data_IF_773025928936
#
_entry.id   IF_773025928936
#
_cell.length_a   1.000
_cell.length_b   1.000
_cell.length_c   1.000
_cell.angle_alpha   90.00
_cell.angle_beta   90.00
_cell.angle_gamma   90.00
#
_symmetry.space_group_name_H-M   'P 1'
#
loop_
_entity.id
_entity.type
_entity.pdbx_description
1 polymer ?
#
# COMPACT_ATOMS: atom_id res chain seq x y z
N UNK A 1 -23.06 10.71 -25.23
CA UNK A 1 -23.35 9.16 -24.82
C UNK A 1 -24.25 9.96 -23.17
N UNK A 2 -24.97 8.67 -22.64
CA UNK A 2 -25.80 9.09 -21.27
C UNK A 2 -25.55 8.00 -20.59
N UNK A 3 -26.16 7.73 -19.19
CA UNK A 3 -26.28 6.98 -18.50
C UNK A 3 -26.93 5.83 -19.10
N UNK A 4 -28.61 6.13 -19.49
CA UNK A 4 -29.18 5.34 -20.26
C UNK A 4 -29.38 4.83 -21.45
N UNK A 5 -28.23 5.73 -22.33
CA UNK A 5 -27.67 4.59 -23.59
C UNK A 5 -26.98 3.94 -23.11
N UNK A 6 -25.75 4.02 -22.32
CA UNK A 6 -24.87 3.45 -21.75
C UNK A 6 -25.49 1.78 -21.38
N UNK A 7 -26.31 1.89 -20.51
CA UNK A 7 -27.42 0.36 -19.95
C UNK A 7 -27.93 -0.19 -20.66
N UNK A 8 -28.40 1.10 -22.02
CA UNK A 8 -29.18 -0.08 -23.01
C UNK A 8 -28.30 -0.50 -24.01
N UNK A 9 -27.27 0.52 -24.33
CA UNK A 9 -26.12 -0.35 -25.24
C UNK A 9 -25.46 -1.33 -24.53
N UNK A 10 -25.46 -1.45 -23.84
CA UNK A 10 -24.62 -2.97 -22.53
C UNK A 10 -25.90 -3.83 -22.46
N UNK A 11 -27.01 -3.74 -22.60
CA UNK A 11 -28.00 -4.75 -21.93
C UNK A 11 -27.59 -6.35 -21.81
N UNK A 12 -27.24 -6.82 -23.42
CA UNK A 12 -27.07 -8.40 -23.16
C UNK A 12 -25.82 -8.82 -22.77
N UNK A 13 -24.70 -7.61 -22.47
CA UNK A 13 -23.34 -8.02 -21.93
C UNK A 13 -23.75 -8.05 -20.47
N UNK A 14 -24.51 -6.95 -20.14
CA UNK A 14 -24.84 -7.09 -18.68
C UNK A 14 -25.46 -8.14 -18.03
N UNK A 15 -26.42 -8.40 -18.78
CA UNK A 15 -27.38 -9.95 -18.75
C UNK A 15 -26.35 -10.93 -18.15
N UNK A 16 -25.72 -11.53 -19.35
CA UNK A 16 -24.88 -12.60 -19.20
C UNK A 16 -23.14 -12.51 -18.07
N UNK A 17 -23.33 -11.63 -17.63
CA UNK A 17 -21.54 -10.71 -16.25
C UNK A 17 -22.20 -10.67 -15.47
N UNK A 18 -23.24 -9.91 -15.13
CA UNK A 18 -23.79 -10.00 -13.78
C UNK A 18 -24.96 -10.89 -13.72
N UNK A 19 -25.27 -11.09 -12.11
CA UNK A 19 -26.54 -11.69 -11.89
C UNK A 19 -27.47 -10.47 -11.84
N UNK A 20 -28.58 -11.21 -11.29
CA UNK A 20 -29.95 -10.11 -11.51
C UNK A 20 -30.07 -9.15 -10.64
N UNK A 21 -29.60 -9.69 -9.23
CA UNK A 21 -29.47 -9.01 -7.89
C UNK A 21 -28.19 -7.93 -7.86
N UNK A 22 -27.00 -8.04 -8.51
CA UNK A 22 -25.61 -6.91 -9.02
C UNK A 22 -26.02 -6.19 -10.40
N UNK A 23 -27.22 -6.49 -10.84
CA UNK A 23 -27.72 -5.32 -11.95
C UNK A 23 -28.46 -4.63 -11.21
N UNK A 24 -29.51 -4.94 -10.50
CA UNK A 24 -30.78 -4.05 -9.93
C UNK A 24 -29.48 -3.11 -9.38
N UNK A 25 -28.78 -3.81 -7.95
CA UNK A 25 -27.29 -3.07 -7.32
C UNK A 25 -26.71 -1.78 -8.51
N UNK A 26 -26.32 -2.59 -9.71
CA UNK A 26 -25.71 -1.41 -10.78
C UNK A 26 -26.59 -0.25 -10.95
N UNK A 27 -27.93 -0.71 -11.33
CA UNK A 27 -29.17 0.64 -11.54
C UNK A 27 -28.96 1.13 -10.39
N UNK A 28 -29.18 0.94 -9.27
CA UNK A 28 -29.96 1.46 -8.09
C UNK A 28 -27.99 2.54 -7.85
N UNK A 29 -27.05 2.38 -7.98
CA UNK A 29 -25.93 3.14 -8.05
C UNK A 29 -26.05 4.18 -9.26
N UNK A 30 -26.48 3.67 -10.15
CA UNK A 30 -26.40 5.11 -11.55
C UNK A 30 -27.84 5.76 -11.57
N UNK A 31 -28.85 5.23 -10.63
CA UNK A 31 -30.08 6.27 -10.39
C UNK A 31 -29.90 7.25 -9.63
N UNK A 32 -28.77 7.34 -8.48
CA UNK A 32 -28.25 8.77 -7.72
C UNK A 32 -27.84 9.72 -8.18
N UNK A 33 -27.32 9.56 -9.91
CA UNK A 33 -26.43 10.59 -10.71
C UNK A 33 -27.72 11.24 -11.87
N UNK A 34 -27.80 12.20 -11.86
CA UNK A 34 -28.44 13.24 -13.37
C UNK A 34 -28.16 11.99 -14.51
N UNK A 35 -29.48 12.39 -15.07
CA UNK A 35 -29.61 11.44 -16.94
C UNK A 35 -29.22 12.35 -17.94
N UNK A 36 -29.06 13.47 -17.22
CA UNK A 36 -28.78 14.59 -18.02
C UNK A 36 -27.05 14.80 -18.34
N UNK A 37 -26.04 13.86 -17.72
CA UNK A 37 -25.04 13.45 -17.74
C UNK A 37 -24.31 12.75 -18.63
N UNK A 38 -23.10 13.49 -19.61
CA UNK A 38 -23.43 13.21 -20.94
C UNK A 38 -21.47 13.25 -21.13
N UNK A 39 -21.35 12.24 -22.52
CA UNK A 39 -20.10 12.00 -22.80
C UNK A 39 -18.82 11.15 -21.76
N UNK A 40 -17.84 11.62 -21.53
CA UNK A 40 -16.83 11.28 -20.84
C UNK A 40 -17.42 11.16 -19.61
N UNK A 41 -17.55 12.11 -18.65
CA UNK A 41 -18.29 11.40 -17.37
C UNK A 41 -19.49 10.78 -17.25
N UNK A 42 -20.30 10.45 -18.40
CA UNK A 42 -20.89 9.07 -18.28
C UNK A 42 -20.68 8.05 -18.38
N UNK A 43 -19.60 7.80 -19.29
CA UNK A 43 -18.75 6.71 -19.36
C UNK A 43 -17.74 6.87 -18.23
N UNK A 44 -17.48 7.49 -17.41
CA UNK A 44 -16.71 7.19 -15.97
C UNK A 44 -17.58 6.67 -14.71
N UNK A 45 -18.59 7.82 -15.03
CA UNK A 45 -19.69 6.76 -13.90
C UNK A 45 -20.43 5.52 -13.93
N UNK A 46 -20.48 5.38 -15.12
CA UNK A 46 -20.76 3.82 -15.72
C UNK A 46 -19.75 2.99 -15.20
N UNK A 47 -18.73 3.27 -15.54
CA UNK A 47 -17.10 2.45 -15.46
C UNK A 47 -16.87 2.15 -14.13
N UNK A 48 -16.96 2.82 -13.41
CA UNK A 48 -16.67 3.16 -11.84
C UNK A 48 -17.96 2.52 -11.16
N UNK A 49 -19.01 2.17 -11.43
CA UNK A 49 -20.19 1.81 -10.79
C UNK A 49 -20.20 0.05 -10.98
N UNK A 50 -19.61 0.06 -12.37
CA UNK A 50 -19.53 -1.67 -13.11
C UNK A 50 -18.27 -2.28 -12.31
N UNK A 51 -17.01 -1.40 -11.85
CA UNK A 51 -16.17 -2.02 -11.26
C UNK A 51 -16.30 -1.93 -9.86
N UNK A 52 -17.09 -1.29 -9.39
CA UNK A 52 -17.37 -1.08 -7.67
C UNK A 52 -18.66 -2.88 -7.62
N UNK A 53 -19.86 -3.28 -8.78
CA UNK A 53 -20.17 -4.06 -8.52
C UNK A 53 -19.19 -5.51 -8.82
N UNK A 54 -18.12 -5.34 -9.36
CA UNK A 54 -17.12 -7.03 -9.47
C UNK A 54 -16.34 -6.66 -8.05
N UNK A 55 -15.63 -5.16 -7.73
CA UNK A 55 -15.55 -5.28 -6.24
C UNK A 55 -15.73 -5.58 -5.45
N UNK A 56 -17.65 -5.41 -5.16
CA UNK A 56 -17.84 -5.57 -4.07
C UNK A 56 -18.55 -7.64 -4.06
N UNK A 57 -18.61 -7.99 -5.69
CA UNK A 57 -18.68 -9.78 -5.53
C UNK A 57 -17.10 -10.52 -4.58
N UNK A 58 -15.88 -9.56 -4.92
CA UNK A 58 -14.66 -10.38 -4.57
C UNK A 58 -14.64 -10.22 -3.07
N UNK A 59 -15.43 -8.91 -2.48
CA UNK A 59 -15.81 -8.53 -1.44
C UNK A 59 -16.25 -9.61 -0.29
N UNK A 60 -17.20 -10.23 -1.16
CA UNK A 60 -18.06 -11.35 -0.16
C UNK A 60 -17.85 -12.49 -0.16
N UNK A 61 -16.42 -12.53 -0.45
CA UNK A 61 -15.91 -13.86 -0.61
C UNK A 61 -15.05 -14.00 0.88
N UNK A 62 -14.99 -12.91 1.76
CA UNK A 62 -14.31 -12.95 2.58
C UNK A 62 -14.90 -11.94 4.16
N UNK A 63 -14.90 -12.48 5.40
CA UNK A 63 -15.19 -12.24 6.40
C UNK A 63 -14.68 -10.91 6.92
N UNK A 64 -15.44 -9.51 7.55
CA UNK A 64 -15.17 -8.64 8.10
C UNK A 64 -15.96 -8.31 9.20
N UNK A 65 -15.29 -7.55 10.28
CA UNK A 65 -15.98 -6.99 11.19
C UNK A 65 -16.51 -5.36 10.87
N UNK A 66 -17.84 -5.65 10.85
CA UNK A 66 -18.77 -4.10 10.54
C UNK A 66 -18.72 -3.31 11.05
N UNK A 67 -18.14 -3.26 12.75
CA UNK A 67 -18.00 -2.37 13.59
C UNK A 67 -16.88 -1.26 13.13
N UNK A 68 -15.79 -2.51 13.14
CA UNK A 68 -14.30 -1.99 12.51
C UNK A 68 -14.00 -1.35 11.27
N UNK A 69 -14.93 -2.08 10.18
CA UNK A 69 -15.10 -0.62 8.65
C UNK A 69 -15.57 -0.08 9.37
N UNK A 70 -17.09 0.17 9.87
CA UNK A 70 -17.40 1.50 10.65
C UNK A 70 -16.46 2.74 10.75
N UNK A 71 -15.61 2.27 11.92
CA UNK A 71 -14.63 3.15 12.20
C UNK A 71 -13.50 3.81 11.72
N UNK A 72 -13.29 2.73 10.17
CA UNK A 72 -12.08 2.64 9.32
C UNK A 72 -12.78 3.79 8.71
N UNK A 73 -14.07 4.08 7.88
CA UNK A 73 -14.70 4.76 7.21
C UNK A 73 -15.29 5.98 7.65
N UNK A 74 -15.45 6.29 8.89
CA UNK A 74 -15.90 7.67 9.51
C UNK A 74 -14.98 8.98 8.90
N UNK A 75 -15.68 10.50 9.60
CA UNK A 75 -14.96 11.53 8.87
C UNK A 75 -13.22 11.82 9.29
N UNK A 76 -12.85 11.20 10.41
CA UNK A 76 -11.41 11.55 10.77
C UNK A 76 -10.79 10.99 10.28
N UNK A 77 -9.62 11.73 9.42
CA UNK A 77 -8.50 11.64 8.42
C UNK A 77 -7.45 10.60 9.09
N UNK A 78 -7.52 10.16 10.50
CA UNK A 78 -6.34 9.73 11.65
C UNK A 78 -6.84 8.53 12.03
N UNK A 79 -6.24 7.59 12.31
CA UNK A 79 -6.84 6.02 12.92
C UNK A 79 -5.59 5.73 13.46
N UNK A 80 -6.39 5.03 14.96
CA UNK A 80 -5.54 4.84 15.98
C UNK A 80 -5.82 3.26 16.27
N UNK A 81 -5.10 2.06 15.78
CA UNK A 81 -5.76 0.93 16.28
C UNK A 81 -4.18 0.36 17.02
N UNK A 82 -4.87 0.13 18.48
CA UNK A 82 -4.44 -0.86 19.13
C UNK A 82 -4.34 -2.17 19.33
N UNK A 83 -3.59 -2.91 18.92
CA UNK A 83 -3.40 -4.58 19.13
C UNK A 83 -2.46 -5.18 18.15
N UNK A 84 -2.73 -6.45 18.24
CA UNK A 84 -2.05 -7.45 16.71
C UNK A 84 -2.34 -6.97 15.68
N UNK A 85 -1.46 -6.50 14.84
CA UNK A 85 -1.64 -6.31 13.22
C UNK A 85 -2.00 -7.55 12.51
N UNK A 86 -1.96 -9.08 12.80
CA UNK A 86 -2.64 -10.25 12.25
C UNK A 86 -4.28 -9.54 12.33
N UNK A 87 -4.63 -9.44 13.68
CA UNK A 87 -5.70 -9.94 14.07
C UNK A 87 -6.29 -8.06 13.72
N UNK A 88 -5.65 -7.40 13.58
CA UNK A 88 -6.37 -6.36 13.09
C UNK A 88 -6.76 -6.53 11.50
N UNK A 89 -5.91 -6.40 10.79
CA UNK A 89 -5.90 -7.23 9.35
C UNK A 89 -7.13 -7.45 8.86
N UNK A 90 -7.46 -9.02 9.64
CA UNK A 90 -8.59 -10.03 9.74
C UNK A 90 -9.86 -9.10 9.88
N UNK A 91 -9.95 -8.18 10.69
CA UNK A 91 -11.33 -7.91 10.80
C UNK A 91 -11.66 -6.74 9.64
N UNK A 92 -10.62 -6.41 8.64
CA UNK A 92 -10.72 -4.88 7.59
C UNK A 92 -11.45 -5.99 6.34
N UNK A 93 -12.60 -5.09 6.14
CA UNK A 93 -12.81 -5.51 4.64
C UNK A 93 -11.78 -6.07 3.56
N UNK A 94 -11.84 -6.80 2.73
CA UNK A 94 -10.63 -6.72 1.55
C UNK A 94 -10.49 -5.81 0.59
N UNK A 95 -9.67 -5.39 -0.29
CA UNK A 95 -9.73 -4.24 -1.01
C UNK A 95 -10.07 -2.94 -0.28
N UNK A 96 -10.26 -2.61 0.70
CA UNK A 96 -10.45 -1.46 1.64
C UNK A 96 -9.62 -0.69 1.45
N UNK A 97 -7.63 -0.72 1.54
CA UNK A 97 -6.94 -0.22 1.64
C UNK A 97 -6.22 0.49 0.37
N UNK A 98 -5.90 1.44 0.31
CA UNK A 98 -5.31 2.18 -1.09
C UNK A 98 -3.67 2.15 -1.58
N UNK A 99 -2.75 2.54 -0.03
CA UNK A 99 -1.86 1.78 0.25
C UNK A 99 -1.09 1.46 1.49
N UNK A 100 -0.23 1.16 1.21
CA UNK A 100 0.61 0.22 2.53
C UNK A 100 2.12 1.06 2.30
N UNK A 101 2.50 1.79 3.58
CA UNK A 101 3.90 2.21 3.97
C UNK A 101 4.54 1.67 5.12
N UNK A 102 5.43 1.15 5.42
CA UNK A 102 5.85 0.32 6.51
C UNK A 102 6.97 0.19 6.71
N UNK A 103 7.63 0.24 7.95
CA UNK A 103 9.08 -0.92 8.59
C UNK A 103 8.14 -1.56 9.50
N UNK A 104 8.68 -3.47 8.90
CA UNK A 104 7.99 -4.12 9.92
C UNK A 104 9.46 -3.95 11.18
N UNK A 105 9.08 -5.02 12.31
CA UNK A 105 9.92 -5.17 13.27
C UNK A 105 11.17 -6.73 12.59
N UNK A 106 12.12 -5.95 12.59
CA UNK A 106 13.16 -6.80 12.06
C UNK A 106 13.71 -7.82 12.80
N UNK A 107 13.97 -8.92 12.78
CA UNK A 107 14.01 -10.36 13.72
C UNK A 107 15.06 -10.03 14.47
N UNK A 108 14.30 -9.98 15.95
CA UNK A 108 15.58 -9.84 17.19
C UNK A 108 16.55 -8.89 16.91
N UNK A 109 16.01 -7.93 16.08
CA UNK A 109 17.35 -6.42 15.97
C UNK A 109 16.80 -5.59 17.38
N UNK A 110 15.85 -5.71 18.00
CA UNK A 110 15.48 -5.22 19.48
C UNK A 110 14.77 -5.54 20.25
N UNK A 111 14.61 -5.17 21.54
CA UNK A 111 14.06 -6.12 23.03
C UNK A 111 12.81 -6.23 22.91
N UNK A 112 11.62 -6.08 22.03
CA UNK A 112 10.44 -5.86 22.03
C UNK A 112 9.71 -7.12 20.50
N UNK A 113 10.96 -7.51 20.13
CA UNK A 113 11.00 -8.39 18.88
C UNK A 113 11.83 -9.83 19.70
N UNK A 114 10.56 -10.91 20.14
CA UNK A 114 11.19 -12.17 20.12
C UNK A 114 10.45 -12.98 19.67
N UNK A 115 10.75 -14.15 18.36
CA UNK A 115 11.25 -15.02 17.70
C UNK A 115 12.18 -15.77 18.39
N UNK A 116 11.56 -17.28 18.36
CA UNK A 116 12.53 -17.65 18.66
C UNK A 116 13.79 -18.60 17.80
N UNK A 117 13.87 -18.61 16.56
CA UNK A 117 14.31 -18.52 15.35
C UNK A 117 13.43 -17.97 13.97
N UNK A 118 14.65 -17.85 12.43
CA UNK A 118 14.54 -16.98 12.27
C UNK A 118 13.00 -17.42 10.98
N UNK A 119 12.62 -18.45 10.82
CA UNK A 119 11.48 -19.70 10.38
C UNK A 119 10.31 -18.94 11.37
N UNK A 120 10.23 -18.99 12.26
CA UNK A 120 8.99 -18.81 13.03
C UNK A 120 8.82 -17.13 12.90
N UNK A 121 10.00 -16.08 12.69
CA UNK A 121 9.33 -14.57 12.31
C UNK A 121 9.07 -14.84 10.99
N UNK A 122 9.77 -15.06 9.84
CA UNK A 122 9.08 -15.51 8.29
C UNK A 122 7.89 -16.03 8.20
N UNK A 123 7.75 -16.92 9.00
CA UNK A 123 5.62 -17.28 8.67
C UNK A 123 4.87 -16.75 9.51
N UNK A 124 4.95 -15.61 10.62
CA UNK A 124 4.64 -14.59 11.43
C UNK A 124 4.42 -13.73 10.29
N UNK A 125 5.41 -13.05 9.73
CA UNK A 125 5.36 -12.19 8.54
C UNK A 125 4.78 -12.48 7.29
N UNK A 126 4.66 -13.71 7.05
CA UNK A 126 3.90 -14.25 5.88
C UNK A 126 2.58 -14.28 6.06
N UNK A 127 2.00 -14.73 7.20
CA UNK A 127 0.93 -14.67 7.56
C UNK A 127 0.09 -13.26 7.73
N UNK A 128 1.07 -11.85 7.76
CA UNK A 128 0.49 -10.92 8.11
C UNK A 128 0.85 -10.26 6.58
N UNK A 129 1.62 -10.91 5.91
CA UNK A 129 1.38 -10.53 4.45
C UNK A 129 0.58 -10.88 3.48
N UNK A 130 0.15 -12.11 3.46
CA UNK A 130 -1.06 -13.04 2.85
C UNK A 130 -2.02 -11.88 3.39
N UNK A 131 -2.79 -11.57 4.48
CA UNK A 131 -3.86 -10.89 4.98
C UNK A 131 -4.03 -9.90 4.55
N UNK A 132 -2.93 -8.66 4.42
CA UNK A 132 -2.67 -7.74 3.48
C UNK A 132 -2.43 -7.60 2.34
N UNK A 133 -2.35 -8.28 1.50
CA UNK A 133 -2.59 -8.68 0.14
C UNK A 133 -4.11 -8.93 -0.02
N UNK A 134 -5.12 -9.06 0.82
CA UNK A 134 -6.76 -9.32 0.80
C UNK A 134 -6.98 -7.74 1.24
N UNK A 135 -6.45 -7.19 1.81
CA UNK A 135 -7.06 -5.72 2.39
C UNK A 135 -6.84 -4.68 1.28
N UNK A 136 -5.41 -5.15 1.11
CA UNK A 136 -4.61 -3.87 0.04
C UNK A 136 -5.99 -3.82 -1.63
N UNK A 137 -6.17 -2.79 -2.01
CA UNK A 137 -7.21 -2.91 -3.01
C UNK A 137 -6.19 -3.28 -4.02
N UNK A 138 -7.04 -3.95 -5.60
CA UNK A 138 -6.50 -4.13 -6.73
C UNK A 138 -5.60 -2.93 -7.60
N UNK A 139 -4.22 -3.59 -8.01
CA UNK A 139 -3.86 -2.94 -8.87
C UNK A 139 -2.88 -1.37 -7.87
N UNK A 140 -3.05 -1.90 -6.49
CA UNK A 140 -1.98 -0.60 -5.40
C UNK A 140 -0.65 -1.52 -4.92
N UNK A 141 0.00 -0.38 -4.24
CA UNK A 141 0.94 -0.57 -3.63
C UNK A 141 1.22 -0.94 -2.39
N UNK A 142 2.51 -1.31 -2.32
CA UNK A 142 3.06 -1.65 -0.96
C UNK A 142 4.17 -1.24 -0.59
N UNK A 143 4.72 -0.11 0.00
CA UNK A 143 6.13 0.14 -0.05
C UNK A 143 7.04 -0.03 1.13
N UNK A 144 7.64 -0.81 1.33
CA UNK A 144 8.36 -1.75 2.22
C UNK A 144 9.48 -1.28 2.61
N UNK A 145 10.28 -0.60 3.74
CA UNK A 145 11.66 -0.50 4.05
C UNK A 145 12.02 -1.59 5.33
N UNK A 146 13.22 -2.03 4.40
CA UNK A 146 13.64 -3.23 5.19
C UNK A 146 15.52 -3.15 5.11
N UNK A 147 16.50 -3.44 6.53
CA UNK A 147 17.49 -3.54 6.70
C UNK A 147 17.87 -5.15 6.59
N UNK A 148 19.36 -5.20 6.14
CA UNK A 148 19.50 -6.32 6.10
C UNK A 148 20.17 -6.17 8.11
N UNK A 149 19.98 -7.66 8.83
CA UNK A 149 20.52 -7.40 10.01
C UNK A 149 21.59 -8.49 9.89
N UNK A 150 22.12 -8.51 11.55
CA UNK A 150 23.11 -9.63 11.88
C UNK A 150 21.92 -10.52 12.43
N UNK A 151 22.21 -11.89 12.19
CA UNK A 151 21.66 -12.98 12.70
C UNK A 151 21.54 -13.11 14.92
N UNK A 152 20.54 -13.35 15.33
CA UNK A 152 20.57 -12.97 16.66
C UNK A 152 19.42 -14.58 17.06
N UNK A 153 19.55 -15.22 16.68
CA UNK A 153 18.83 -16.58 17.29
C UNK A 153 18.96 -16.85 19.15
N UNK A 154 17.57 -16.32 19.48
CA UNK A 154 17.22 -16.68 20.70
C UNK A 154 17.79 -18.19 21.21
N UNK A 155 18.49 -18.67 20.91
CA UNK A 155 18.96 -20.31 21.30
C UNK A 155 19.47 -19.96 22.54
N UNK A 156 19.89 -21.26 23.29
CA UNK A 156 20.73 -21.35 24.45
C UNK A 156 22.12 -20.77 24.51
N UNK A 157 22.27 -20.06 23.89
CA UNK A 157 23.90 -19.44 23.51
C UNK A 157 24.23 -17.97 23.24
N UNK A 158 23.77 -16.76 23.58
CA UNK A 158 24.31 -15.84 23.42
C UNK A 158 25.24 -15.30 23.18
N UNK A 159 25.31 -15.49 21.16
CA UNK A 159 26.62 -14.64 20.55
C UNK A 159 26.18 -13.27 20.93
N UNK A 160 27.29 -12.03 21.50
CA UNK A 160 27.26 -11.26 21.51
C UNK A 160 27.29 -10.43 19.86
N UNK A 161 27.64 -11.20 18.42
CA UNK A 161 27.69 -10.34 17.47
C UNK A 161 26.85 -11.24 16.62
N UNK A 162 25.74 -11.95 16.44
CA UNK A 162 25.32 -13.15 15.55
C UNK A 162 26.22 -13.87 14.59
N UNK A 163 26.12 -15.13 14.13
CA UNK A 163 26.67 -15.52 13.66
C UNK A 163 26.94 -15.21 11.87
N UNK A 164 25.83 -14.79 11.34
CA UNK A 164 25.78 -14.78 10.13
C UNK A 164 25.13 -13.30 9.29
N UNK A 165 25.28 -12.68 8.09
CA UNK A 165 24.84 -11.87 7.94
C UNK A 165 23.22 -12.17 7.24
N UNK A 166 22.14 -11.54 7.53
CA UNK A 166 20.84 -12.26 6.98
C UNK A 166 20.34 -11.37 6.21
N UNK A 167 20.12 -11.28 4.86
CA UNK A 167 19.33 -10.53 3.98
C UNK A 167 17.94 -10.50 3.68
N UNK A 168 17.54 -10.00 4.48
CA UNK A 168 16.29 -9.52 4.97
C UNK A 168 15.46 -9.17 3.77
N UNK A 169 15.99 -7.96 2.95
CA UNK A 169 15.08 -7.94 1.42
C UNK A 169 15.44 -8.78 0.94
N UNK A 170 15.91 -9.49 0.23
CA UNK A 170 15.78 -11.03 -0.51
C UNK A 170 14.76 -11.74 0.19
N UNK A 171 14.50 -12.26 1.53
CA UNK A 171 13.22 -12.88 1.95
C UNK A 171 12.72 -11.85 1.89
N UNK A 172 11.85 -11.27 1.97
CA UNK A 172 10.39 -10.07 1.66
C UNK A 172 10.21 -10.40 0.65
N UNK A 173 11.16 -9.77 -0.09
CA UNK A 173 11.03 -10.41 -2.02
C UNK A 173 10.33 -11.86 -2.17
N UNK A 174 11.01 -13.03 -1.97
CA UNK A 174 10.39 -14.06 -2.13
C UNK A 174 8.95 -14.01 -1.43
N UNK A 175 8.74 -14.14 -0.27
CA UNK A 175 7.33 -14.26 0.57
C UNK A 175 6.70 -13.24 -0.50
N UNK A 176 7.13 -12.04 -0.46
CA UNK A 176 6.07 -10.87 -1.33
C UNK A 176 5.58 -11.72 -2.31
N UNK A 177 6.82 -12.61 -3.41
CA UNK A 177 6.28 -13.25 -4.83
C UNK A 177 4.91 -14.22 -4.62
N UNK A 178 5.65 -14.51 -3.59
CA UNK A 178 4.76 -16.56 -3.26
C UNK A 178 3.52 -16.04 -2.66
N UNK A 179 3.12 -14.84 -1.59
CA UNK A 179 1.84 -14.57 -1.85
C UNK A 179 1.31 -13.56 -2.99
N UNK A 180 1.28 -13.82 -4.32
CA UNK A 180 0.74 -13.06 -5.00
C UNK A 180 1.39 -11.19 -5.43
N UNK A 181 2.34 -10.87 -4.67
CA UNK A 181 2.59 -9.43 -5.30
C UNK A 181 3.87 -9.76 -6.36
N UNK A 182 3.83 -8.46 -6.76
CA UNK A 182 4.91 -8.54 -8.07
C UNK A 182 5.74 -7.40 -7.48
N UNK A 183 7.12 -8.13 -7.52
CA UNK A 183 8.32 -7.12 -6.93
C UNK A 183 8.59 -6.32 -8.36
N UNK A 184 8.81 -4.88 -8.38
CA UNK A 184 8.87 -3.52 -8.85
C UNK A 184 10.02 -2.77 -8.94
N UNK A 185 10.34 -2.79 -7.71
CA UNK A 185 11.91 -1.87 -6.81
C UNK A 185 12.34 -1.75 -6.26
N UNK A 186 13.27 -1.58 -5.47
CA UNK A 186 14.21 -0.90 -4.63
C UNK A 186 15.04 0.01 -4.74
N UNK A 187 14.66 0.55 -4.26
CA UNK A 187 15.51 2.19 -3.83
C UNK A 187 16.12 1.53 -2.77
N UNK A 188 17.72 2.19 -2.79
CA UNK A 188 18.47 2.33 -1.36
C UNK A 188 18.73 3.58 -0.99
N UNK A 189 18.17 3.54 -0.01
CA UNK A 189 17.84 4.27 1.28
C UNK A 189 19.28 4.41 1.86
N UNK A 190 20.43 5.20 1.33
CA UNK A 190 21.86 6.23 2.08
C UNK A 190 21.52 6.70 2.88
N UNK A 191 21.93 5.62 4.67
CA UNK A 191 21.67 6.66 5.58
C UNK A 191 22.50 7.44 5.70
N UNK A 192 24.08 7.58 5.38
CA UNK A 192 24.72 8.05 5.14
C UNK A 192 26.35 7.57 6.03
N UNK A 193 25.95 8.03 7.51
CA UNK A 193 27.11 7.57 8.34
C UNK A 193 26.35 6.29 8.56
N UNK A 194 27.24 5.09 9.19
CA UNK A 194 27.18 3.83 9.97
C UNK A 194 26.81 4.00 11.32
N UNK A 195 25.40 4.26 11.80
CA UNK A 195 24.61 4.24 13.23
C UNK A 195 25.28 3.44 13.97
N UNK A 196 26.45 1.98 13.67
CA UNK A 196 26.94 1.07 14.28
C UNK A 196 28.23 1.41 14.57
N UNK A 197 28.14 1.34 16.07
CA UNK A 197 29.75 1.87 17.04
C UNK A 197 30.65 0.51 17.16
N UNK A 198 29.44 -0.58 16.64
CA UNK A 198 30.16 -1.83 16.77
C UNK A 198 31.50 -2.25 15.27
N UNK A 199 32.44 -1.47 15.19
CA UNK A 199 32.89 -1.83 14.11
C UNK A 199 33.58 -3.87 14.18
N UNK A 200 33.37 -4.38 12.88
CA UNK A 200 33.96 -5.70 13.05
C UNK A 200 35.59 -5.77 13.40
N UNK A 201 36.40 -4.44 13.65
CA UNK A 201 37.86 -4.08 13.99
C UNK A 201 38.08 -4.31 14.98
N UNK A 202 37.43 -4.05 15.79
CA UNK A 202 38.10 -3.69 17.14
C UNK A 202 39.35 -2.65 17.65
N UNK A 203 39.69 -2.06 16.38
CA UNK A 203 40.65 -1.42 15.94
C UNK A 203 41.94 -2.12 15.37
N UNK A 204 41.78 -3.55 15.02
CA UNK A 204 42.82 -4.14 14.25
C UNK A 204 43.08 -4.00 12.65
N UNK A 205 44.07 -2.91 12.20
CA UNK A 205 44.04 -2.80 10.77
C UNK A 205 44.57 -3.58 9.88
N UNK A 206 44.49 -5.06 10.00
CA UNK A 206 45.11 -6.19 8.87
C UNK A 206 43.81 -6.49 8.42
N UNK A 207 43.92 -7.43 7.35
CA UNK A 207 42.96 -8.30 5.77
C UNK A 207 42.47 -9.32 7.11
N UNK A 208 41.37 -9.75 6.66
CA UNK A 208 40.78 -10.43 7.48
C UNK A 208 39.59 -9.97 8.68
N UNK A 209 40.40 -8.73 8.87
CA UNK A 209 39.58 -8.10 10.41
C UNK A 209 38.83 -6.68 10.11
N UNK A 210 38.88 -6.32 8.43
CA UNK A 210 38.10 -5.56 8.19
C UNK A 210 37.29 -5.83 7.21
N UNK A 211 35.85 -5.38 7.65
CA UNK A 211 34.29 -5.75 7.14
C UNK A 211 33.85 -4.31 6.71
N UNK A 212 32.83 -4.14 5.70
CA UNK A 212 32.00 -3.28 5.81
C UNK A 212 30.60 -3.13 6.24
N UNK A 213 30.44 -2.52 7.02
CA UNK A 213 28.59 -1.79 7.55
C UNK A 213 28.15 -1.21 6.71
N UNK A 214 26.80 -2.21 7.00
CA UNK A 214 25.56 -1.33 6.56
C UNK A 214 24.98 -0.07 7.06
N UNK A 215 25.45 0.54 5.38
CA UNK A 215 25.05 2.25 5.68
C UNK A 215 23.85 2.57 4.74
N UNK A 216 22.82 1.27 4.53
CA UNK A 216 21.84 1.69 3.86
C UNK A 216 20.46 0.55 3.96
N UNK A 217 19.51 1.19 3.85
CA UNK A 217 18.17 -0.20 3.69
C UNK A 217 17.81 0.33 2.46
N UNK A 218 16.49 -0.76 2.49
CA UNK A 218 15.55 -1.06 1.27
C UNK A 218 14.56 -0.52 1.32
N UNK A 219 14.47 0.26 0.10
CA UNK A 219 12.85 0.63 0.43
C UNK A 219 12.11 -0.04 -1.21
N UNK A 220 11.58 -1.44 -0.64
CA UNK A 220 10.85 -2.33 -1.90
C UNK A 220 9.68 -1.61 -2.20
N UNK A 221 9.66 -1.85 -3.51
CA UNK A 221 8.27 -1.72 -3.82
C UNK A 221 7.46 -2.84 -4.26
N UNK A 222 6.07 -3.20 -4.35
CA UNK A 222 5.59 -4.27 -4.54
C UNK A 222 4.12 -3.59 -5.20
N UNK A 223 3.55 -4.18 -6.14
CA UNK A 223 2.47 -4.17 -6.29
C UNK A 223 1.50 -5.31 -6.42
N UNK A 224 -0.03 -5.37 -5.88
CA UNK A 224 -0.86 -6.35 -5.82
C UNK A 224 -1.60 -6.25 -7.02
N UNK A 225 -1.26 -7.15 -7.72
CA UNK A 225 -2.16 -7.74 -8.87
C UNK A 225 -3.23 -9.33 -9.03
N UNK A 226 -4.45 -8.94 -8.91
CA UNK A 226 -5.51 -9.94 -8.77
C UNK A 226 -5.87 -10.39 -10.13
N UNK A 227 -5.93 -11.97 -10.53
CA UNK A 227 -6.15 -11.94 -11.96
C UNK A 227 -7.30 -11.32 -12.28
N UNK A 228 -7.53 -10.27 -13.03
CA UNK A 228 -8.29 -10.20 -14.09
C UNK A 228 -9.10 -10.61 -15.18
N UNK A 229 -10.02 -11.71 -14.79
CA UNK A 229 -10.80 -12.19 -15.37
C UNK A 229 -11.78 -11.50 -15.93
N UNK A 230 -12.42 -10.63 -15.25
CA UNK A 230 -13.69 -10.05 -15.47
C UNK A 230 -13.22 -8.74 -16.48
N UNK A 231 -14.63 -8.78 -17.32
CA UNK A 231 -14.77 -7.96 -18.68
C UNK A 231 -14.56 -6.72 -17.80
N UNK A 232 -14.13 -5.57 -18.66
CA UNK A 232 -14.46 -4.23 -17.84
C UNK A 232 -15.39 -3.42 -18.98
N UNK A 233 -15.78 -2.42 -18.90
CA UNK A 233 -15.94 -1.03 -19.74
C UNK A 233 -15.03 -0.48 -20.54
N UNK A 234 -15.07 -0.14 -21.72
CA UNK A 234 -13.88 0.37 -22.42
C UNK A 234 -13.99 2.02 -21.50
N UNK A 235 -12.89 2.51 -21.47
CA UNK A 235 -12.30 3.86 -20.71
C UNK A 235 -12.92 4.92 -21.87
N UNK A 236 -13.42 5.13 -22.75
CA UNK A 236 -13.68 5.91 -24.15
C UNK A 236 -15.43 5.77 -23.91
N UNK A 237 -15.75 4.83 -24.57
CA UNK A 237 -17.33 4.06 -24.96
C UNK A 237 -18.07 4.15 -23.97
N UNK A 238 -17.75 3.52 -23.27
CA UNK A 238 -18.65 2.78 -21.77
C UNK A 238 -18.97 1.47 -23.05
N UNK A 239 -18.75 0.98 -23.78
CA UNK A 239 -19.20 -0.68 -24.41
C UNK A 239 -18.44 -1.57 -23.05
N UNK A 240 -19.17 -2.87 -23.51
CA UNK A 240 -18.75 -4.26 -22.70
C UNK A 240 -18.57 -4.98 -23.77
N UNK A 241 -18.22 -4.93 -24.83
CA UNK A 241 -18.00 -5.54 -26.18
C UNK A 241 -16.41 -5.83 -26.25
N UNK A 242 -16.14 -6.40 -25.65
CA UNK A 242 -14.08 -6.22 -25.74
C UNK A 242 -13.94 -7.43 -25.64
N UNK A 243 -12.92 -7.92 -26.25
CA UNK A 243 -12.10 -9.36 -26.38
C UNK A 243 -11.09 -9.15 -25.23
N UNK A 244 -10.32 -9.90 -25.06
CA UNK A 244 -9.56 -10.07 -23.70
C UNK A 244 -8.13 -10.37 -24.72
N UNK A 245 -7.16 -9.74 -24.62
CA UNK A 245 -5.80 -10.35 -24.79
C UNK A 245 -4.62 -11.14 -23.99
N UNK A 246 -3.47 -10.97 -24.24
CA UNK A 246 -2.55 -11.52 -23.08
C UNK A 246 -2.70 -10.62 -22.29
N UNK A 247 -2.36 -11.02 -21.54
CA UNK A 247 -1.63 -10.71 -19.66
C UNK A 247 -0.34 -10.03 -20.36
N UNK A 248 -0.34 -8.84 -20.09
CA UNK A 248 0.54 -7.55 -19.93
C UNK A 248 1.88 -8.08 -18.68
N UNK A 249 0.91 -8.59 -17.82
CA UNK A 249 1.99 -8.47 -16.25
C UNK A 249 1.17 -9.62 -15.68
N UNK A 250 1.74 -10.46 -14.97
CA UNK A 250 0.84 -11.48 -13.95
C UNK A 250 0.04 -10.80 -13.44
N UNK A 251 -1.66 -11.67 -13.73
CA UNK A 251 -2.54 -11.10 -13.09
C UNK A 251 -3.22 -9.70 -13.93
N UNK A 252 -2.80 -9.00 -14.65
CA UNK A 252 -3.64 -7.54 -15.50
C UNK A 252 -3.80 -7.73 -17.02
N UNK A 253 -5.14 -8.30 -17.25
CA UNK A 253 -5.70 -8.36 -18.50
C UNK A 253 -5.25 -7.33 -19.12
N UNK A 254 -5.45 -7.53 -20.32
CA UNK A 254 -5.40 -6.42 -21.36
C UNK A 254 -6.64 -6.71 -22.51
N UNK A 255 -7.79 -6.39 -22.54
CA UNK A 255 -8.69 -5.87 -23.02
C UNK A 255 -8.89 -5.00 -24.73
N UNK A 256 -9.45 -5.19 -25.62
CA UNK A 256 -9.21 -4.35 -26.99
C UNK A 256 -10.76 -4.15 -27.47
N UNK A 257 -11.19 -3.03 -26.88
CA UNK A 257 -12.25 -3.00 -27.23
C UNK A 257 -13.06 -3.02 -28.95
N UNK A 258 -14.08 -3.37 -28.82
CA UNK A 258 -14.80 -3.64 -30.04
C UNK A 258 -16.08 -3.23 -30.68
N UNK A 259 -16.14 -2.41 -30.11
CA UNK A 259 -17.28 -1.26 -30.74
C UNK A 259 -16.75 -0.36 -31.80
N UNK A 260 -17.46 -0.37 -32.96
CA UNK A 260 -17.56 0.24 -34.23
C UNK A 260 -17.31 1.48 -34.06
N UNK A 261 -18.26 1.98 -33.05
CA UNK A 261 -18.68 3.46 -32.57
C UNK A 261 -17.81 3.94 -31.60
N UNK A 262 -16.48 3.30 -31.64
CA UNK A 262 -15.81 3.81 -30.70
C UNK A 262 -14.82 4.99 -31.02
N UNK A 263 -15.06 6.65 -30.40
CA UNK A 263 -14.43 7.72 -30.67
C UNK A 263 -12.43 7.49 -31.11
N UNK A 264 -12.19 6.39 -30.10
CA UNK A 264 -10.64 6.47 -29.86
C UNK A 264 -10.01 5.02 -31.29
N UNK A 265 -10.08 4.99 -31.80
CA UNK A 265 -9.43 3.58 -32.99
C UNK A 265 -8.39 3.38 -33.54
N UNK A 266 -7.35 3.16 -33.95
CA UNK A 266 -6.00 2.79 -34.34
C UNK A 266 -6.31 3.10 -35.91
N UNK A 267 -5.30 3.83 -36.68
CA UNK A 267 -5.13 3.77 -38.08
C UNK A 267 -5.65 2.66 -38.72
N UNK A 268 -5.50 1.43 -38.14
CA UNK A 268 -5.79 0.39 -39.10
C UNK A 268 -7.04 -0.39 -38.34
N UNK A 269 -8.13 0.57 -37.79
CA UNK A 269 -9.40 0.41 -37.66
C UNK A 269 -9.47 -0.71 -36.27
N UNK A 270 -8.18 -0.65 -35.80
CA UNK A 270 -8.56 -1.49 -34.01
C UNK A 270 -8.79 -0.88 -32.60
N UNK A 271 -9.79 -1.17 -32.10
CA UNK A 271 -9.73 -0.62 -31.04
C UNK A 271 -9.06 -0.66 -29.82
N UNK A 272 -9.25 0.69 -29.21
CA UNK A 272 -8.27 0.96 -28.01
C UNK A 272 -7.72 -0.19 -26.86
N UNK A 273 -6.63 -0.59 -26.61
CA UNK A 273 -6.62 -1.49 -25.77
C UNK A 273 -6.05 -0.82 -24.38
N UNK A 274 -6.99 -1.45 -23.22
CA UNK A 274 -6.62 -0.94 -21.90
C UNK A 274 -6.91 -2.27 -20.81
N UNK A 275 -6.52 -1.94 -19.80
CA UNK A 275 -6.73 -2.58 -18.45
C UNK A 275 -7.03 -2.18 -17.50
N UNK A 276 -7.38 -2.29 -16.66
CA UNK A 276 -8.12 -2.03 -15.00
C UNK A 276 -7.19 -1.24 -14.40
N UNK A 277 -5.93 -1.73 -14.66
CA UNK A 277 -4.78 -0.55 -13.86
C UNK A 277 -4.64 0.45 -14.88
N UNK A 278 -4.37 0.79 -15.90
CA UNK A 278 -4.51 1.94 -16.87
C UNK A 278 -5.55 2.83 -16.65
N UNK A 279 -6.57 2.47 -16.91
CA UNK A 279 -7.60 2.96 -16.53
C UNK A 279 -7.25 3.74 -15.09
N UNK A 280 -7.22 2.94 -14.22
CA UNK A 280 -6.84 3.42 -12.84
C UNK A 280 -5.62 4.86 -12.90
N UNK A 281 -4.50 4.62 -13.78
CA UNK A 281 -3.35 5.18 -13.61
C UNK A 281 -3.87 6.62 -14.69
N UNK A 282 -4.67 6.61 -15.59
CA UNK A 282 -4.68 7.60 -16.73
C UNK A 282 -6.14 8.51 -16.50
N UNK A 283 -6.68 8.21 -15.26
CA UNK A 283 -7.83 8.74 -14.87
C UNK A 283 -7.75 10.64 -14.82
N UNK A 284 -8.50 11.21 -16.03
CA UNK A 284 -8.42 12.22 -16.25
C UNK A 284 -9.15 13.36 -14.90
N UNK A 285 -9.95 12.39 -14.41
CA UNK A 285 -10.59 13.57 -12.83
C UNK A 285 -9.81 13.21 -11.81
N UNK A 286 -8.87 12.49 -11.78
CA UNK A 286 -7.60 12.22 -10.49
C UNK A 286 -6.69 13.34 -10.70
N UNK A 287 -6.43 14.16 -11.64
CA UNK A 287 -5.33 14.81 -12.11
C UNK A 287 -5.99 16.54 -11.67
N UNK A 288 -6.22 16.54 -10.62
CA UNK A 288 -6.23 17.87 -9.71
C UNK A 288 -5.11 18.08 -9.10
N UNK A 289 -5.10 19.09 -8.28
CA UNK A 289 -4.28 20.20 -8.20
C UNK A 289 -3.45 19.55 -6.76
N UNK A 290 -4.14 19.07 -6.02
CA UNK A 290 -3.79 17.87 -4.93
C UNK A 290 -3.48 16.88 -5.05
N UNK A 291 -3.41 16.07 -6.15
CA UNK A 291 -2.69 15.15 -6.50
C UNK A 291 -1.08 15.76 -7.41
N UNK A 292 -0.73 16.52 -7.79
CA UNK A 292 0.16 17.08 -8.24
C UNK A 292 1.48 16.87 -7.80
N UNK A 293 2.42 16.32 -7.97
CA UNK A 293 3.29 15.86 -7.33
C UNK A 293 4.91 16.94 -7.68
N UNK A 294 5.55 18.34 -6.76
CA UNK A 294 6.26 18.81 -7.19
C UNK A 294 7.83 18.45 -7.54
N UNK A 295 8.13 19.29 -8.35
CA UNK A 295 9.59 18.81 -9.31
C UNK A 295 10.35 18.54 -8.46
N UNK A 296 10.63 19.26 -7.38
CA UNK A 296 12.25 18.75 -6.16
C UNK A 296 11.63 17.32 -6.38
N UNK A 297 10.33 16.83 -5.51
CA UNK A 297 10.23 15.68 -5.35
C UNK A 297 10.59 14.47 -6.24
N UNK A 298 9.77 15.10 -7.54
CA UNK A 298 10.08 13.98 -8.71
C UNK A 298 11.85 13.79 -9.00
N UNK A 299 12.36 15.12 -9.22
CA UNK A 299 13.90 14.85 -9.00
C UNK A 299 14.63 14.15 -8.40
N UNK A 300 14.40 14.20 -6.79
CA UNK A 300 14.79 13.47 -6.03
C UNK A 300 14.65 12.10 -6.02
N UNK A 301 13.63 11.74 -6.51
CA UNK A 301 13.12 10.61 -6.39
C UNK A 301 13.84 9.73 -7.78
N UNK A 302 14.21 10.35 -8.97
CA UNK A 302 14.34 10.11 -10.06
C UNK A 302 16.01 8.46 -9.57
N UNK A 303 16.74 8.77 -8.52
CA UNK A 303 17.82 7.92 -8.45
C UNK A 303 16.96 6.89 -7.64
N UNK A 304 18.07 5.78 -7.85
CA UNK A 304 17.75 4.25 -7.22
C UNK A 304 18.55 4.16 -6.01
N UNK A 305 19.38 5.63 -5.92
CA UNK A 305 20.01 5.12 -4.57
C UNK A 305 20.18 6.84 -4.19
N UNK A 306 19.54 7.00 -2.75
CA UNK A 306 18.30 8.12 -2.22
C UNK A 306 19.18 8.33 -0.90
N UNK A 307 19.81 9.56 -0.64
CA UNK A 307 20.69 9.73 0.34
C UNK A 307 19.82 11.05 1.36
N UNK A 308 19.45 10.50 2.62
CA UNK A 308 18.63 11.43 3.43
C UNK A 308 19.14 10.95 5.02
N UNK A 309 19.34 11.68 5.88
CA UNK A 309 19.55 11.34 7.23
C UNK A 309 18.47 10.33 7.91
N UNK A 310 18.79 9.20 9.05
CA UNK A 310 17.86 8.90 9.90
C UNK A 310 16.82 9.68 10.55
N UNK A 311 15.78 9.31 11.63
CA UNK A 311 14.97 9.95 12.26
C UNK A 311 16.24 9.89 13.63
N UNK A 312 16.36 11.64 14.05
CA UNK A 312 17.38 11.44 15.67
C UNK A 312 15.76 11.06 16.75
N UNK A 313 16.16 10.08 17.39
CA UNK A 313 15.16 9.82 18.33
C UNK A 313 15.62 10.44 20.11
N UNK A 314 16.52 10.14 20.19
CA UNK A 314 17.45 10.80 21.67
C UNK A 314 17.29 12.00 21.92
N UNK A 315 16.84 12.72 23.01
CA UNK A 315 17.15 14.31 23.69
C UNK A 315 18.44 14.05 23.65
N UNK A 316 18.76 15.76 24.13
CA UNK A 316 19.90 15.61 24.75
C UNK A 316 20.30 15.21 26.08
N UNK A 317 19.27 14.43 26.66
CA UNK A 317 19.42 14.25 28.13
C UNK A 317 18.98 12.62 27.97
N UNK A 318 19.11 12.13 26.89
CA UNK A 318 19.16 10.52 26.50
C UNK A 318 17.61 9.75 26.40
N UNK A 319 16.63 10.73 26.54
CA UNK A 319 15.65 10.34 26.53
C UNK A 319 14.52 10.13 25.07
N UNK A 320 13.99 8.92 24.97
CA UNK A 320 13.27 8.80 23.61
C UNK A 320 12.32 9.41 23.58
N UNK A 321 11.97 10.15 22.49
CA UNK A 321 10.99 11.49 22.12
C UNK A 321 9.57 10.41 21.38
N UNK A 322 9.90 9.49 20.98
CA UNK A 322 9.29 9.29 20.29
C UNK A 322 8.19 8.00 20.41
N UNK A 323 8.65 7.33 21.57
CA UNK A 323 8.18 5.84 22.13
C UNK A 323 8.68 4.71 21.24
N UNK A 324 8.73 5.09 20.14
CA UNK A 324 9.65 3.64 19.34
C UNK A 324 10.66 3.88 18.97
N UNK A 325 11.44 2.80 19.28
CA UNK A 325 13.33 2.32 19.56
C UNK A 325 13.64 2.93 18.02
N UNK A 326 12.54 2.72 16.61
CA UNK A 326 13.31 2.50 14.91
C UNK A 326 12.64 3.62 14.50
N UNK A 327 12.13 4.28 14.63
CA UNK A 327 10.99 5.26 13.49
C UNK A 327 11.97 5.35 11.94
N UNK A 328 11.24 5.13 10.93
CA UNK A 328 12.17 5.50 9.96
C UNK A 328 11.46 6.94 9.54
N UNK A 329 12.62 7.26 8.18
CA UNK A 329 12.31 9.32 7.67
C UNK A 329 11.17 9.43 7.19
N UNK A 330 10.38 10.26 7.48
CA UNK A 330 9.25 11.13 6.90
C UNK A 330 9.12 11.22 5.09
N UNK A 331 10.48 11.12 4.78
CA UNK A 331 10.54 10.96 3.42
C UNK A 331 10.00 9.99 2.67
N UNK A 332 10.32 8.52 3.14
CA UNK A 332 9.71 7.42 2.65
C UNK A 332 8.29 7.15 2.17
N UNK A 333 7.37 7.83 3.85
CA UNK A 333 6.03 7.41 3.49
C UNK A 333 5.48 8.75 2.36
N UNK A 334 6.54 10.14 2.66
CA UNK A 334 6.08 11.03 1.47
C UNK A 334 6.19 11.06 0.12
N UNK A 335 7.50 9.91 -0.36
CA UNK A 335 7.64 9.81 -1.31
C UNK A 335 6.51 8.66 -1.97
N UNK A 336 5.90 7.84 -1.04
CA UNK A 336 5.14 6.57 -1.50
C UNK A 336 3.61 6.91 -1.49
N UNK A 337 3.18 7.93 -0.79
CA UNK A 337 1.67 8.71 -0.25
C UNK A 337 1.45 9.77 -2.28
N UNK A 338 2.68 10.15 -2.49
CA UNK A 338 2.46 11.42 -3.12
C UNK A 338 2.99 10.89 -4.93
N UNK A 339 3.40 9.29 -4.73
CA UNK A 339 2.96 8.29 -5.83
C UNK A 339 2.05 7.52 -6.44
N UNK A 340 1.77 6.93 -4.87
CA UNK A 340 1.07 6.12 -5.40
C UNK A 340 -0.44 6.17 -4.47
N UNK A 341 -0.50 7.25 -4.25
CA UNK A 341 -2.21 7.21 -3.83
C UNK A 341 -2.56 8.45 -4.25
N UNK A 342 -4.10 8.71 -4.13
CA UNK A 342 -4.99 10.18 -4.41
C UNK A 342 -5.48 10.81 -3.33
N UNK A 343 -5.33 12.09 -2.86
CA UNK A 343 -6.26 13.11 -2.05
C UNK A 343 -7.68 12.43 -1.42
N UNK A 344 -7.76 11.71 -0.38
CA UNK A 344 -8.57 11.26 0.47
C UNK A 344 -8.12 9.53 0.28
N UNK A 345 -7.62 9.35 -0.16
CA UNK A 345 -7.57 7.65 -0.19
C UNK A 345 -6.99 7.35 1.37
N UNK A 346 -7.03 5.85 1.87
CA UNK A 346 -6.48 5.51 2.80
C UNK A 346 -5.04 4.82 2.79
N UNK A 347 -4.31 5.29 3.76
CA UNK A 347 -2.70 4.51 3.66
C UNK A 347 -2.74 3.82 5.20
N UNK A 348 -2.45 2.62 4.44
CA UNK A 348 -2.32 1.64 6.12
C UNK A 348 -0.76 1.74 6.36
N UNK A 349 0.02 1.63 7.68
CA UNK A 349 0.96 1.31 8.02
C UNK A 349 0.87 -0.13 9.43
N UNK A 350 0.61 -1.25 8.85
CA UNK A 350 0.73 -2.04 10.09
C UNK A 350 1.68 -2.71 10.83
N UNK A 351 2.76 -1.66 10.97
CA UNK A 351 3.91 -1.70 12.07
C UNK A 351 4.21 -0.09 12.69
N UNK A 352 2.98 0.55 12.91
CA UNK A 352 2.77 2.05 12.97
C UNK A 352 4.04 2.87 13.82
N UNK A 353 4.31 1.81 14.96
CA UNK A 353 5.00 2.61 15.94
C UNK A 353 5.56 3.79 16.38
N UNK A 354 6.04 4.77 15.71
CA UNK A 354 5.80 6.12 15.79
C UNK A 354 5.17 6.95 15.03
N UNK A 355 3.71 6.10 14.17
CA UNK A 355 3.38 6.73 13.27
C UNK A 355 3.01 7.54 12.23
N UNK A 356 4.23 7.33 11.78
CA UNK A 356 5.08 8.48 11.13
C UNK A 356 4.45 8.38 9.21
N UNK A 357 3.84 7.13 9.46
CA UNK A 357 2.85 7.11 8.06
C UNK A 357 1.69 7.69 8.06
N UNK A 358 1.06 7.36 9.09
CA UNK A 358 -0.42 7.84 9.38
C UNK A 358 -0.41 9.51 9.06
N UNK A 359 0.46 10.33 10.13
CA UNK A 359 0.49 11.43 10.08
C UNK A 359 1.24 12.12 8.99
N UNK A 360 2.27 11.66 8.06
CA UNK A 360 2.49 12.02 6.92
C UNK A 360 1.12 12.03 5.80
N UNK A 361 0.65 11.18 5.88
CA UNK A 361 -0.88 10.92 4.94
C UNK A 361 -2.27 11.42 5.40
N UNK A 362 -1.99 12.07 6.42
CA UNK A 362 -3.08 13.02 6.87
C UNK A 362 -2.48 14.67 6.28
N UNK A 363 -1.02 14.81 7.16
CA UNK A 363 -0.55 16.14 6.29
C UNK A 363 -1.05 16.24 4.99
N UNK A 364 -1.11 15.72 4.02
CA UNK A 364 -1.12 15.19 2.33
C UNK A 364 -2.59 14.94 1.85
N UNK A 365 -3.46 15.28 3.05
CA UNK A 365 -4.74 15.09 2.60
C UNK A 365 -5.27 13.36 2.59
N UNK A 366 -4.64 12.73 2.87
CA UNK A 366 -4.77 11.12 2.78
C UNK A 366 -5.68 10.90 4.06
N UNK A 367 -6.43 9.42 4.41
CA UNK A 367 -6.36 9.04 5.73
C UNK A 367 -5.44 8.26 6.18
N UNK A 368 -4.91 8.62 7.53
CA UNK A 368 -3.74 7.52 7.85
C UNK A 368 -4.67 6.86 8.35
N UNK A 369 -3.74 5.70 8.89
CA UNK A 369 -4.07 4.50 9.75
C UNK A 369 -2.66 3.30 10.25
N UNK A 370 -2.78 3.59 11.70
CA UNK A 370 -1.76 3.25 11.90
C UNK A 370 -2.32 1.91 12.81
N UNK A 371 -1.55 1.07 13.15
CA UNK A 371 -1.49 -0.34 13.69
C UNK A 371 -0.58 -0.41 15.04
N UNK A 372 -0.74 -0.42 16.01
CA UNK A 372 0.22 -0.31 17.09
C UNK A 372 0.12 -1.16 18.16
N UNK A 373 0.89 -2.59 18.83
CA UNK A 373 1.07 -3.60 19.82
C UNK A 373 1.09 -3.47 20.67
N UNK A 374 1.99 -2.11 21.08
CA UNK A 374 2.82 -1.76 22.41
C UNK A 374 1.84 -0.38 22.74
N UNK A 375 0.83 -0.98 23.83
CA UNK A 375 -0.04 -0.32 24.27
C UNK A 375 0.94 0.37 25.71
N UNK A 376 2.19 0.27 26.12
CA UNK A 376 2.89 1.29 27.14
C UNK A 376 3.61 2.29 26.48
N UNK A 377 3.57 2.40 25.31
CA UNK A 377 3.81 3.70 24.69
C UNK A 377 2.83 5.06 23.84
N UNK A 378 1.42 4.24 24.48
CA UNK A 378 0.41 5.35 24.19
C UNK A 378 0.36 6.56 24.21
N UNK A 379 0.80 7.32 25.71
CA UNK A 379 1.10 8.03 26.40
C UNK A 379 2.23 9.56 25.15
N UNK A 380 2.95 8.59 24.78
CA UNK A 380 4.13 9.10 24.13
C UNK A 380 3.49 9.14 22.77
N UNK A 381 3.11 8.16 22.07
CA UNK A 381 2.90 8.35 20.87
C UNK A 381 1.32 9.45 20.46
N UNK A 382 0.54 9.73 21.55
CA UNK A 382 -0.49 10.61 20.92
C UNK A 382 -0.11 11.98 21.23
N UNK A 383 0.71 12.17 22.26
CA UNK A 383 1.48 13.82 22.55
C UNK A 383 2.33 13.60 21.10
N UNK A 384 3.04 13.03 20.41
CA UNK A 384 3.41 13.53 19.01
C UNK A 384 2.80 13.76 18.39
N UNK A 385 1.77 12.93 17.95
CA UNK A 385 0.64 12.84 17.16
C UNK A 385 -0.10 14.52 17.01
N UNK A 386 -0.77 14.82 18.51
CA UNK A 386 -0.98 15.62 19.00
C UNK A 386 -0.33 17.10 18.83
N UNK A 387 0.97 17.13 18.90
CA UNK A 387 1.64 18.00 18.43
C UNK A 387 2.44 18.07 16.97
N UNK A 388 2.21 16.71 15.99
CA UNK A 388 2.63 17.20 14.95
C UNK A 388 1.63 17.50 13.44
N UNK A 389 0.09 17.00 14.92
CA UNK A 389 -0.99 17.74 13.62
C UNK A 389 -2.16 19.02 14.58
N UNK A 390 -1.11 20.26 15.21
CA UNK A 390 -2.07 20.68 16.05
C UNK A 390 -3.24 20.21 16.45
N UNK A 391 -3.18 19.35 17.90
CA UNK A 391 -4.84 19.66 18.68
C UNK A 391 -5.83 18.24 17.93
N UNK A 392 -5.71 17.61 17.10
CA UNK A 392 -6.08 16.61 16.14
C UNK A 392 -7.03 15.88 17.57
N UNK A 393 -8.43 15.75 17.38
CA UNK A 393 -8.85 14.56 17.62
C UNK A 393 -8.62 13.04 17.44
N UNK A 394 -7.84 12.20 18.48
CA UNK A 394 -7.58 10.95 18.26
C UNK A 394 -9.18 9.92 18.20
N UNK A 395 -8.82 9.31 17.69
CA UNK A 395 -9.98 8.37 17.43
C UNK A 395 -9.03 6.99 17.32
N UNK A 396 -9.66 6.09 18.62
CA UNK A 396 -8.49 5.02 18.85
C UNK A 396 -9.97 3.80 18.39
N UNK A 397 -9.11 2.39 18.46
CA UNK A 397 -9.92 1.33 18.15
C UNK A 397 -8.77 0.12 18.63
N UNK A 398 -9.47 -0.57 19.92
CA UNK A 398 -8.86 -1.69 20.40
C UNK A 398 -9.62 -3.29 20.02
N UNK A 399 -8.22 -4.19 19.20
CA UNK A 399 -8.14 -5.26 18.61
C UNK A 399 -8.35 -6.66 19.14
#
# INVERSE_FOLDING_TARGET
>A
MTIPYLLRHNKEYLDKLLTQHELHELQTLLSKYSKDIQNEEAVRIFSDSYCAILKKRYQSEYEYDIKFDKFLNNSNNLKIIWGDCYKALKKMKSESIHLMVTSPPYYNAREYSKWENLNNYLEDMRLIIRESYRVLDNHRVWVFNVGDVFDNDNLKTKSVWGKRRLPLGSYFIKIFEEEGFEFVDDIIWDKGEVESQRHKNGGVNYPFYQYPINCYEHILIFHKHRLDINKIPCPICGSLNVNGNTQSEIGVQSWECKNDKCLERSPHNRGKRFSLRSNMMQDIFKRKTENIIDEFTLFKWRRDIVKFPPVIKIDQNGNNRLGNSAPFPKDIPEMAIKFFSYDGEKVLDPFAGSFTTAIVAKKLGRIGIGIEINKNFESVIKNHIITELNGIILEEYFV
#
